data_IF_232511466676
#
_entry.id   IF_232511466676
#
_cell.length_a   1.000
_cell.length_b   1.000
_cell.length_c   1.000
_cell.angle_alpha   90.00
_cell.angle_beta   90.00
_cell.angle_gamma   90.00
#
_symmetry.space_group_name_H-M   'P 1'
#
loop_
_entity.id
_entity.type
_entity.pdbx_description
1 polymer ?
#
# COMPACT_ATOMS: atom_id res chain seq x y z
N UNK A 1 5.23 -0.56 -0.11
CA UNK A 1 5.08 0.79 0.15
C UNK A 1 6.91 0.98 -0.07
N UNK A 2 6.98 1.92 -0.91
CA UNK A 2 8.45 2.48 -1.71
C UNK A 2 9.11 3.15 -0.83
N UNK A 3 8.69 4.34 -0.47
CA UNK A 3 9.53 5.87 0.68
C UNK A 3 8.58 5.85 1.78
N UNK A 4 8.97 6.56 2.40
CA UNK A 4 8.51 6.93 3.67
C UNK A 4 9.30 8.45 4.44
N UNK A 5 8.39 9.57 4.57
CA UNK A 5 9.01 10.74 5.39
C UNK A 5 8.13 10.93 6.56
N UNK A 6 8.20 11.89 7.21
CA UNK A 6 7.65 12.26 8.28
C UNK A 6 5.69 12.59 7.93
N UNK A 7 5.93 13.07 7.21
CA UNK A 7 4.40 14.07 6.20
C UNK A 7 3.64 12.75 5.95
N UNK A 8 4.27 11.69 4.92
CA UNK A 8 4.08 11.09 3.50
C UNK A 8 4.56 10.19 3.63
N UNK A 9 3.92 8.75 3.19
CA UNK A 9 4.42 7.46 2.54
C UNK A 9 3.68 7.55 1.09
N UNK A 10 4.94 7.13 0.14
CA UNK A 10 4.87 7.02 -1.11
C UNK A 10 4.36 5.04 -1.14
N UNK A 11 3.57 4.85 -1.95
CA UNK A 11 3.27 3.32 -1.93
C UNK A 11 3.35 2.92 -3.79
N UNK A 12 3.43 2.05 -4.22
CA UNK A 12 3.15 1.50 -5.64
C UNK A 12 1.95 1.14 -5.64
N UNK A 13 0.88 0.64 -6.33
CA UNK A 13 -0.04 0.32 -6.16
C UNK A 13 0.05 -1.16 -7.04
N UNK A 14 0.05 -2.61 -6.56
CA UNK A 14 0.27 -3.44 -7.33
C UNK A 14 -1.18 -4.28 -7.68
N UNK A 15 -1.89 -4.00 -6.86
CA UNK A 15 -3.72 -4.73 -7.37
C UNK A 15 -4.68 -3.68 -6.51
N UNK A 16 -5.86 -4.01 -7.34
CA UNK A 16 -7.15 -3.18 -6.65
C UNK A 16 -8.22 -4.83 -6.76
N UNK A 17 -8.49 -4.77 -5.60
CA UNK A 17 -9.29 -6.29 -5.01
C UNK A 17 -8.72 -7.21 -5.24
N UNK A 18 -9.51 -8.08 -6.41
CA UNK A 18 -8.59 -9.52 -6.63
C UNK A 18 -8.00 -8.87 -7.46
N UNK A 19 -7.62 -8.05 -8.06
CA UNK A 19 -7.12 -7.83 -9.74
C UNK A 19 -5.56 -7.57 -9.77
N UNK A 20 -4.64 -7.83 -10.25
CA UNK A 20 -3.00 -7.37 -10.31
C UNK A 20 -3.33 -6.30 -10.89
N UNK A 21 -2.71 -5.00 -10.94
CA UNK A 21 -2.55 -3.97 -12.03
C UNK A 21 -1.36 -4.01 -12.37
N UNK A 22 -1.46 -4.30 -14.08
CA UNK A 22 -0.05 -3.99 -14.93
C UNK A 22 -0.02 -2.17 -15.09
N UNK A 23 1.13 -2.01 -14.39
CA UNK A 23 1.53 -0.55 -14.97
C UNK A 23 1.99 0.16 -13.58
N UNK A 24 2.93 1.01 -13.57
CA UNK A 24 3.15 2.24 -12.66
C UNK A 24 1.81 3.00 -11.91
N UNK A 25 1.46 2.62 -11.45
CA UNK A 25 0.23 3.80 -10.20
C UNK A 25 0.83 3.69 -9.14
N UNK A 26 0.87 5.51 -8.26
CA UNK A 26 1.83 5.33 -7.32
C UNK A 26 0.75 6.46 -6.51
N UNK A 27 0.83 5.08 -5.26
CA UNK A 27 0.11 5.96 -4.27
C UNK A 27 0.65 7.03 -2.72
N UNK A 28 -0.12 7.61 -2.77
CA UNK A 28 -0.02 8.39 -1.56
C UNK A 28 -0.51 8.61 -0.22
N UNK A 29 0.02 8.30 0.65
CA UNK A 29 -0.61 8.43 2.04
C UNK A 29 -0.32 9.47 2.75
N UNK A 30 -0.94 10.34 3.28
CA UNK A 30 -0.52 11.42 4.18
C UNK A 30 -1.10 10.72 5.59
N UNK A 31 0.13 11.81 6.63
CA UNK A 31 -0.14 11.81 8.28
C UNK A 31 -1.48 11.47 8.64
N UNK A 32 -2.29 12.27 7.94
CA UNK A 32 -3.39 12.20 8.90
C UNK A 32 -4.55 11.30 7.99
N UNK A 33 -4.03 10.58 6.99
CA UNK A 33 -4.92 9.31 6.48
C UNK A 33 -4.43 8.30 6.66
N UNK A 34 -3.85 7.99 7.80
CA UNK A 34 -2.99 7.26 8.31
C UNK A 34 -4.07 6.54 9.10
N UNK A 35 -4.43 7.26 10.95
CA UNK A 35 -5.64 6.76 11.44
C UNK A 35 -6.98 6.99 11.30
N UNK A 36 -8.31 6.30 12.18
CA UNK A 36 -9.01 7.24 12.19
C UNK A 36 -9.59 8.39 13.18
N UNK A 37 -8.76 7.85 14.49
CA UNK A 37 -8.48 8.97 15.15
C UNK A 37 -7.06 9.63 15.86
N UNK A 38 -7.12 10.75 16.30
CA UNK A 38 -5.35 10.99 16.64
C UNK A 38 -4.98 11.52 15.31
N UNK A 39 -5.66 11.62 14.17
CA UNK A 39 -5.12 11.58 12.76
C UNK A 39 -3.58 12.77 13.34
N UNK A 40 -3.21 13.62 13.50
CA UNK A 40 -1.74 14.11 13.79
C UNK A 40 -0.96 13.86 14.88
N UNK A 41 -1.25 12.56 15.51
CA UNK A 41 -0.52 12.03 16.51
C UNK A 41 0.25 10.58 15.70
N UNK A 42 -0.70 9.99 14.87
CA UNK A 42 0.10 9.14 13.73
C UNK A 42 1.89 9.52 12.98
N UNK A 43 2.72 8.77 13.46
CA UNK A 43 3.64 8.28 13.37
C UNK A 43 4.36 7.55 11.97
N UNK A 44 4.37 7.96 10.91
CA UNK A 44 4.32 7.24 9.65
C UNK A 44 5.88 6.18 10.07
N UNK A 45 6.75 6.20 10.87
CA UNK A 45 7.90 5.34 11.09
C UNK A 45 7.33 4.27 11.69
N UNK A 46 6.46 4.51 12.84
CA UNK A 46 5.87 3.09 13.26
C UNK A 46 4.72 3.37 12.73
N UNK A 47 4.37 3.03 12.05
CA UNK A 47 3.10 2.80 11.18
C UNK A 47 3.62 1.65 9.89
N UNK A 48 4.60 2.09 9.20
CA UNK A 48 5.09 1.29 8.15
C UNK A 48 6.90 1.55 7.84
N UNK A 49 7.11 0.19 7.44
CA UNK A 49 8.51 0.51 6.66
C UNK A 49 8.01 0.03 5.07
N UNK A 50 9.33 0.47 4.48
CA UNK A 50 9.65 0.63 3.10
C UNK A 50 9.47 -1.24 3.07
N UNK A 51 8.94 -2.00 1.74
CA UNK A 51 8.94 -3.36 1.72
C UNK A 51 7.55 -3.60 2.17
N UNK A 52 6.61 -3.06 3.23
CA UNK A 52 5.65 -3.32 3.60
C UNK A 52 4.75 -3.59 1.98
N UNK A 53 3.54 -4.58 2.40
CA UNK A 53 2.44 -4.68 1.94
C UNK A 53 1.16 -4.09 2.33
N UNK A 54 0.80 -3.04 1.82
CA UNK A 54 -0.70 -2.12 2.52
C UNK A 54 -1.83 -2.27 2.08
N UNK A 55 -3.01 -2.81 2.40
CA UNK A 55 -4.09 -2.48 2.16
C UNK A 55 -4.45 -1.64 2.41
N UNK A 56 -4.81 -0.59 1.26
CA UNK A 56 -5.43 1.07 1.63
C UNK A 56 -7.04 0.98 0.85
N UNK A 57 -7.22 2.42 1.40
CA UNK A 57 -8.45 2.46 0.36
C UNK A 57 -8.10 4.05 -0.35
N UNK A 58 -8.40 3.63 -1.64
CA UNK A 58 -8.45 5.05 -2.46
C UNK A 58 -9.33 5.94 -2.23
N UNK A 59 -8.58 7.09 -1.71
CA UNK A 59 -9.37 8.29 -1.27
C UNK A 59 -9.94 9.18 -3.04
N UNK A 60 -8.75 9.57 -3.46
CA UNK A 60 -9.07 10.28 -4.59
C UNK A 60 -8.08 9.84 -5.71
N UNK A 61 -8.25 10.05 -6.63
CA UNK A 61 -7.40 10.15 -7.99
C UNK A 61 -6.49 11.68 -8.63
N UNK A 62 -5.71 11.53 -8.53
CA UNK A 62 -4.44 13.14 -8.82
C UNK A 62 -4.03 12.63 -9.88
N UNK A 63 -4.51 12.82 -11.45
CA UNK A 63 -4.12 12.69 -12.71
C UNK A 63 -4.10 13.30 -13.46
N UNK A 64 -3.65 13.48 -14.38
CA UNK A 64 -3.83 14.68 -15.73
C UNK A 64 -4.39 14.26 -16.52
N UNK A 65 -6.11 14.78 -16.89
CA UNK A 65 -7.02 14.37 -17.63
C UNK A 65 -8.86 13.75 -17.43
N UNK A 66 -9.03 14.48 -16.20
CA UNK A 66 -10.49 14.26 -15.70
C UNK A 66 -11.00 15.98 -15.67
N UNK A 67 -11.64 15.83 -16.94
CA UNK A 67 -12.73 16.52 -17.44
C UNK A 67 -14.04 16.27 -16.47
N UNK A 68 -14.29 17.06 -15.06
CA UNK A 68 -15.22 16.44 -14.52
C UNK A 68 -16.73 16.42 -15.36
N UNK A 69 -17.01 15.23 -15.51
CA UNK A 69 -19.09 15.59 -16.24
C UNK A 69 -19.62 16.35 -14.71
N UNK A 70 -19.83 17.36 -14.70
CA UNK A 70 -21.06 18.13 -13.92
C UNK A 70 -21.69 17.44 -13.88
N UNK A 71 -21.85 16.78 -12.30
CA UNK A 71 -23.34 16.44 -11.69
C UNK A 71 -23.15 16.42 -10.05
N UNK A 72 -24.07 16.84 -9.48
CA UNK A 72 -23.72 16.69 -8.30
C UNK A 72 -24.64 15.91 -7.62
N UNK A 73 -23.74 15.14 -6.90
CA UNK A 73 -24.53 13.84 -6.07
C UNK A 73 -22.91 13.72 -5.02
N UNK A 74 -22.71 13.78 -3.94
CA UNK A 74 -21.94 13.57 -3.30
C UNK A 74 -21.49 12.23 -2.92
N UNK A 75 -22.54 10.79 -3.23
CA UNK A 75 -22.72 10.27 -2.92
C UNK A 75 -22.02 8.91 -3.50
N UNK A 76 -21.76 9.27 -5.55
CA UNK A 76 -21.54 8.27 -6.53
C UNK A 76 -19.86 8.58 -6.67
N UNK A 77 -19.09 9.36 -5.92
CA UNK A 77 -17.52 9.56 -5.86
C UNK A 77 -16.87 8.29 -5.63
N UNK A 78 -17.32 7.53 -5.13
CA UNK A 78 -16.78 6.20 -4.73
C UNK A 78 -16.47 5.19 -5.38
N UNK A 79 -17.46 4.89 -5.86
CA UNK A 79 -17.71 3.94 -7.16
C UNK A 79 -16.92 4.18 -8.78
N UNK A 80 -17.05 5.88 -8.57
CA UNK A 80 -16.11 6.44 -9.78
C UNK A 80 -14.98 5.87 -10.08
N UNK A 81 -14.01 6.12 -8.67
CA UNK A 81 -12.74 6.00 -8.47
C UNK A 81 -12.20 4.58 -8.92
N UNK A 82 -12.79 3.69 -8.47
CA UNK A 82 -12.19 2.26 -9.28
C UNK A 82 -12.57 1.98 -10.57
N UNK A 83 -13.74 2.62 -10.91
CA UNK A 83 -13.75 2.48 -12.49
C UNK A 83 -12.94 3.40 -13.51
N UNK A 84 -12.68 4.47 -12.88
CA UNK A 84 -11.61 5.45 -13.22
C UNK A 84 -10.23 5.20 -13.17
N UNK A 85 -9.62 3.85 -12.22
CA UNK A 85 -8.36 3.50 -12.71
C UNK A 85 -8.50 2.30 -13.26
N UNK A 86 -9.46 1.67 -13.15
CA UNK A 86 -9.53 0.64 -14.05
C UNK A 86 -9.00 1.04 -15.71
N UNK A 87 -10.19 2.22 -15.91
CA UNK A 87 -10.19 2.85 -17.02
C UNK A 87 -8.94 3.42 -17.42
N UNK A 88 -8.20 4.15 -16.76
CA UNK A 88 -6.68 4.58 -16.79
C UNK A 88 -5.65 3.71 -16.92
N UNK A 89 -5.53 2.42 -16.14
CA UNK A 89 -5.33 1.51 -16.70
C UNK A 89 -5.60 0.77 -18.08
N UNK A 90 -6.77 0.49 -18.52
CA UNK A 90 -6.79 0.70 -20.22
C UNK A 90 -6.01 1.45 -21.09
N UNK A 91 -6.18 2.92 -20.41
CA UNK A 91 -5.29 3.79 -21.56
C UNK A 91 -3.74 3.26 -21.41
N UNK A 92 -3.28 3.06 -20.24
CA UNK A 92 -2.11 3.00 -19.72
C UNK A 92 -1.26 2.02 -20.59
N UNK A 93 -2.11 0.99 -20.55
CA UNK A 93 -1.57 -0.38 -21.45
C UNK A 93 -1.88 -0.48 -23.13
N UNK A 94 -2.09 0.52 -23.80
CA UNK A 94 -2.40 1.36 -24.64
C UNK A 94 -1.23 1.81 -25.27
N UNK A 95 -0.50 2.84 -24.33
CA UNK A 95 0.68 3.59 -24.07
C UNK A 95 1.77 2.90 -24.59
N UNK A 96 2.12 1.56 -23.38
CA UNK A 96 3.21 0.95 -23.57
C UNK A 96 3.33 0.51 -24.46
N UNK A 97 2.47 -0.15 -25.70
CA UNK A 97 2.81 -0.81 -26.88
C UNK A 97 3.56 -0.23 -28.16
N UNK A 98 4.26 1.45 -27.53
CA UNK A 98 4.75 1.80 -28.60
C UNK A 98 6.14 2.75 -27.76
N UNK A 99 7.06 1.92 -27.74
CA UNK A 99 8.25 2.51 -27.58
C UNK A 99 9.62 1.87 -27.63
N UNK A 100 9.85 1.83 -28.58
CA UNK A 100 11.54 1.31 -28.90
C UNK A 100 12.31 3.04 -28.87
N UNK A 101 13.86 2.58 -28.57
CA UNK A 101 15.00 3.73 -28.37
C UNK A 101 14.82 5.11 -27.93
N UNK A 102 15.78 5.02 -27.32
CA UNK A 102 17.07 6.18 -27.00
C UNK A 102 16.63 7.47 -26.95
N UNK A 103 17.34 7.90 -25.83
CA UNK A 103 17.54 9.28 -25.07
C UNK A 103 17.24 10.25 -24.39
N UNK A 104 17.14 10.69 -23.20
CA UNK A 104 16.81 11.87 -22.95
C UNK A 104 16.27 13.25 -22.83
N UNK A 105 15.02 13.19 -22.20
CA UNK A 105 14.32 13.42 -21.59
C UNK A 105 12.60 12.77 -21.14
N UNK A 106 12.83 12.28 -19.94
CA UNK A 106 11.52 10.94 -19.72
C UNK A 106 10.44 11.98 -19.63
N UNK A 107 10.00 12.28 -20.29
CA UNK A 107 8.12 12.62 -20.32
C UNK A 107 7.93 11.12 -19.74
N UNK A 108 7.49 11.28 -18.33
CA UNK A 108 7.03 10.18 -17.79
C UNK A 108 5.79 9.65 -17.78
N UNK A 109 5.37 9.31 -18.54
CA UNK A 109 3.38 8.87 -18.55
C UNK A 109 3.29 9.09 -17.42
N UNK A 110 1.69 9.88 -17.54
CA UNK A 110 1.65 10.92 -16.13
C UNK A 110 1.12 9.32 -15.70
N UNK A 111 1.95 9.14 -14.30
CA UNK A 111 2.29 8.48 -13.69
C UNK A 111 1.05 8.83 -12.55
N UNK A 112 -0.81 7.94 -12.74
CA UNK A 112 -1.55 8.40 -11.95
C UNK A 112 -0.97 8.30 -10.61
N UNK A 113 -1.42 9.42 -9.87
CA UNK A 113 -1.04 9.45 -8.49
C UNK A 113 -3.08 9.40 -7.62
N UNK A 114 -2.63 8.11 -6.89
CA UNK A 114 -3.72 7.85 -5.80
C UNK A 114 -3.53 8.33 -4.46
N UNK A 115 -4.42 9.33 -4.08
CA UNK A 115 -4.38 9.51 -2.57
C UNK A 115 -5.33 8.98 -1.86
N UNK A 116 -4.60 7.48 -0.96
CA UNK A 116 -4.68 6.69 -0.23
C UNK A 116 -5.18 7.34 1.15
N UNK A 117 -6.13 6.15 2.02
CA UNK A 117 -6.34 6.26 2.89
C UNK A 117 -6.17 4.58 3.75
N UNK A 118 -5.89 4.71 5.14
CA UNK A 118 -5.86 2.94 5.76
C UNK A 118 -6.60 3.63 7.41
N UNK A 119 -7.19 4.49 7.57
CA UNK A 119 -7.77 4.85 8.43
C UNK A 119 -9.16 4.43 8.76
N UNK A 120 -8.88 3.17 8.98
CA UNK A 120 -9.78 1.98 9.27
C UNK A 120 -9.27 0.69 9.70
N UNK A 121 -10.21 0.00 10.39
CA UNK A 121 -9.21 -1.05 11.75
C UNK A 121 -8.52 -2.35 10.61
N UNK A 122 -9.23 -2.26 9.68
CA UNK A 122 -8.88 -3.58 8.55
C UNK A 122 -8.32 -3.12 7.74
N UNK A 123 -7.97 -1.98 7.45
CA UNK A 123 -6.79 -1.00 6.45
C UNK A 123 -5.23 -1.37 7.45
N UNK A 124 -4.21 -1.11 6.65
CA UNK A 124 -2.83 -1.23 7.39
C UNK A 124 -2.02 -2.50 6.28
N UNK A 125 -0.90 -2.34 7.32
CA UNK A 125 -0.29 -3.74 6.88
C UNK A 125 -0.51 -4.79 6.90
N UNK A 126 -0.42 -5.70 5.98
CA UNK A 126 -0.85 -6.92 5.38
C UNK A 126 0.33 -7.93 5.84
N UNK A 127 1.25 -7.65 5.08
CA UNK A 127 2.46 -8.37 4.92
C UNK A 127 4.01 -7.59 5.23
N UNK A 128 4.82 -7.67 6.48
CA UNK A 128 5.49 -6.99 7.35
C UNK A 128 7.02 -7.89 6.98
N UNK A 129 7.99 -7.49 6.77
CA UNK A 129 9.00 -7.63 7.04
C UNK A 129 9.82 -7.48 8.00
N UNK A 130 10.64 -8.42 8.82
CA UNK A 130 11.56 -8.41 9.75
C UNK A 130 13.17 -8.04 9.59
N UNK A 131 13.30 -6.57 8.73
CA UNK A 131 14.29 -5.75 8.46
C UNK A 131 14.77 -4.79 9.27
N UNK A 132 15.84 -4.76 9.95
CA UNK A 132 16.30 -3.99 10.87
C UNK A 132 17.40 -2.79 9.91
N UNK A 133 17.36 -1.74 10.37
CA UNK A 133 17.90 -0.57 9.48
C UNK A 133 19.67 -0.63 10.18
N UNK A 134 19.74 -1.97 11.20
CA UNK A 134 20.79 -1.71 11.92
C UNK A 134 21.76 -2.68 11.05
N UNK A 135 22.44 -2.46 9.62
CA UNK A 135 23.74 -3.26 9.32
C UNK A 135 23.34 -4.53 8.88
N UNK A 136 23.57 -5.23 7.88
CA UNK A 136 23.51 -6.06 6.86
C UNK A 136 24.34 -6.95 7.54
N UNK A 137 25.13 -6.61 8.31
CA UNK A 137 25.99 -7.85 8.98
C UNK A 137 25.78 -8.80 10.64
N UNK A 138 24.90 -8.03 10.93
CA UNK A 138 23.84 -7.96 12.04
C UNK A 138 22.67 -9.14 12.06
N UNK A 139 22.19 -8.57 10.95
CA UNK A 139 21.15 -9.62 10.24
C UNK A 139 21.77 -11.22 9.82
N UNK A 140 22.89 -11.59 9.87
CA UNK A 140 23.84 -13.29 9.53
C UNK A 140 23.78 -13.48 11.06
N UNK A 141 23.74 -12.83 12.13
CA UNK A 141 24.01 -13.71 12.90
C UNK A 141 22.50 -13.85 14.28
N UNK A 142 22.00 -13.29 14.47
CA UNK A 142 20.41 -12.87 14.58
C UNK A 142 19.15 -12.96 13.42
N UNK A 143 19.29 -13.50 12.88
CA UNK A 143 18.34 -13.80 11.40
C UNK A 143 17.24 -13.20 11.31
N UNK A 144 16.55 -12.11 11.42
CA UNK A 144 15.89 -11.33 11.39
C UNK A 144 15.16 -11.26 9.31
N UNK A 145 16.69 -11.05 9.12
CA UNK A 145 16.64 -11.17 7.51
C UNK A 145 15.70 -11.08 6.86
N UNK A 146 14.76 -10.40 6.76
CA UNK A 146 13.21 -10.45 5.90
C UNK A 146 12.17 -10.87 5.82
N UNK A 147 12.31 -12.29 6.91
CA UNK A 147 11.58 -12.96 7.53
C UNK A 147 9.91 -12.22 7.58
N UNK A 148 9.06 -13.19 6.57
CA UNK A 148 7.94 -12.83 7.04
C UNK A 148 7.16 -12.70 8.52
N UNK A 149 6.74 -11.39 9.00
CA UNK A 149 6.36 -11.28 10.40
C UNK A 149 5.25 -11.66 10.88
N UNK A 150 4.99 -12.06 11.86
CA UNK A 150 3.19 -12.23 12.25
C UNK A 150 2.73 -11.41 13.23
N UNK A 151 1.51 -10.77 12.51
CA UNK A 151 0.27 -9.92 13.03
C UNK A 151 -0.12 -10.38 14.51
N UNK A 152 0.61 -9.63 16.01
CA UNK A 152 0.30 -9.96 16.83
C UNK A 152 -0.81 -8.87 18.03
N UNK A 153 -0.95 -7.85 17.17
CA UNK A 153 -1.67 -6.69 17.41
C UNK A 153 -2.10 -5.74 16.69
N UNK A 154 -2.72 -4.68 16.67
CA UNK A 154 -3.03 -3.57 15.62
C UNK A 154 -1.90 -3.06 15.29
N UNK A 155 -1.16 -2.43 16.50
CA UNK A 155 0.28 -2.02 16.37
C UNK A 155 1.67 -2.81 16.71
N UNK A 156 1.61 -3.96 16.24
CA UNK A 156 2.88 -4.40 16.38
C UNK A 156 2.92 -5.96 15.97
N UNK A 157 3.62 -6.10 14.97
CA UNK A 157 3.93 -7.65 14.32
C UNK A 157 5.39 -7.81 14.89
N UNK A 158 5.32 -9.41 15.23
CA UNK A 158 6.58 -10.48 15.84
C UNK A 158 7.09 -11.25 14.30
N UNK A 159 8.63 -11.26 15.28
CA UNK A 159 9.08 -11.97 13.98
C UNK A 159 9.18 -13.57 14.89
N UNK A 160 8.88 -14.70 13.76
CA UNK A 160 8.72 -16.07 14.70
C UNK A 160 9.45 -16.61 14.97
N UNK A 161 11.06 -16.10 14.60
CA UNK A 161 11.74 -16.78 15.17
C UNK A 161 12.75 -16.22 15.87
N UNK A 162 12.93 -14.72 15.87
CA UNK A 162 13.99 -14.26 17.48
C UNK A 162 12.75 -13.51 18.42
N UNK A 163 11.24 -13.64 18.11
CA UNK A 163 10.24 -13.03 18.95
C UNK A 163 10.26 -11.43 19.18
N UNK A 164 11.14 -10.76 18.02
CA UNK A 164 11.32 -9.52 18.41
C UNK A 164 10.09 -8.94 17.61
N UNK A 165 9.72 -7.62 18.70
CA UNK A 165 8.58 -6.97 18.14
C UNK A 165 8.71 -6.03 17.39
N UNK A 166 7.92 -5.48 16.42
CA UNK A 166 8.12 -4.30 15.22
C UNK A 166 6.94 -3.81 15.35
N UNK A 167 7.00 -2.81 15.69
CA UNK A 167 5.97 -1.31 15.43
C UNK A 167 5.83 -1.22 14.24
N UNK A 168 4.18 -1.66 13.85
CA UNK A 168 3.66 -1.54 12.14
C UNK A 168 1.81 -1.10 12.82
N UNK A 169 1.54 -0.45 11.54
CA UNK A 169 -0.55 -0.11 11.85
C UNK A 169 -1.03 -1.71 11.18
N UNK A 170 -0.68 -2.84 11.55
CA UNK A 170 -1.49 -3.66 11.28
C UNK A 170 -3.18 -3.96 10.86
N UNK A 171 -3.26 -4.62 9.29
CA UNK A 171 -4.98 -4.65 8.92
C UNK A 171 -5.56 -6.19 10.29
N UNK A 172 -6.39 -5.42 10.77
CA UNK A 172 -7.15 -6.44 11.10
C UNK A 172 -8.13 -7.56 10.17
N UNK A 173 -7.34 -8.63 10.38
CA UNK A 173 -7.64 -9.43 9.26
C UNK A 173 -9.23 -9.81 9.88
N UNK A 174 -10.50 -10.30 9.26
CA UNK A 174 -11.91 -10.38 9.57
C UNK A 174 -11.77 -11.93 10.08
N UNK A 175 -12.54 -12.27 10.81
CA UNK A 175 -12.53 -14.05 11.20
C UNK A 175 -13.14 -14.90 10.30
N UNK A 176 -13.86 -14.38 9.13
CA UNK A 176 -14.52 -15.47 8.10
C UNK A 176 -12.77 -15.76 7.24
N UNK A 177 -11.66 -14.91 6.99
CA UNK A 177 -10.69 -15.16 6.46
C UNK A 177 -10.29 -15.77 7.33
N UNK A 178 -9.74 -15.46 8.29
CA UNK A 178 -8.98 -16.59 9.35
C UNK A 178 -9.25 -17.98 9.73
N UNK A 179 -10.44 -18.63 9.30
CA UNK A 179 -11.01 -19.32 9.44
C UNK A 179 -10.64 -20.57 7.99
N UNK A 180 -10.76 -19.55 6.62
CA UNK A 180 -9.85 -20.22 5.26
C UNK A 180 -8.55 -20.38 5.23
N UNK A 181 -7.52 -19.55 6.11
CA UNK A 181 -6.10 -19.97 6.12
C UNK A 181 -5.48 -20.91 6.92
N UNK A 182 -6.92 -21.45 7.90
CA UNK A 182 -6.67 -22.43 8.55
C UNK A 182 -7.02 -23.82 8.03
N UNK A 183 -7.59 -23.52 7.31
CA UNK A 183 -8.19 -24.89 6.11
C UNK A 183 -7.21 -25.60 5.35
N UNK A 184 -6.57 -24.85 5.05
CA UNK A 184 -5.27 -25.45 3.78
C UNK A 184 -4.04 -26.59 4.49
N UNK A 185 -4.29 -26.68 5.79
CA UNK A 185 -3.45 -27.36 6.14
C UNK A 185 -3.48 -29.05 6.41
N UNK A 186 -4.97 -29.41 5.96
CA UNK A 186 -5.55 -30.80 6.25
C UNK A 186 -5.83 -31.44 4.59
N UNK A 187 -4.70 -31.79 3.85
CA UNK A 187 -5.45 -32.50 2.47
C UNK A 187 -3.68 -32.79 2.05
#
# INVERSE_FOLDING_TARGET
>A
VSSLTRRVVRCDVVAVDDQPLAGPFRGLLRRQDIRATQRDQADPAQCYRPGDLIRARVLNLLGPGTVPPMSDDSTRAIAVTNDTLRAAQAVSASVGATSDASSSASASAPTALCLLTTAEPDLGVVLGLGRTHVTELVDLIGSTAGSPLIPVGWTEMICPHTLARFPRKVARVPADLLTQLVRVEND
#
